data_IF_670337983883
#
_entry.id   IF_670337983883
#
_cell.length_a   1.000
_cell.length_b   1.000
_cell.length_c   1.000
_cell.angle_alpha   90.00
_cell.angle_beta   90.00
_cell.angle_gamma   90.00
#
_symmetry.space_group_name_H-M   'P 1'
#
loop_
_entity.id
_entity.type
_entity.pdbx_description
1 polymer ?
#
# COMPACT_ATOMS: atom_id res chain seq x y z
N UNK A 1 19.41 11.87 -17.02
CA UNK A 1 19.87 10.65 -16.85
C UNK A 1 18.94 10.10 -17.04
N UNK A 2 18.41 9.16 -18.37
CA UNK A 2 17.25 9.17 -18.71
C UNK A 2 17.17 7.37 -17.75
N UNK A 3 15.54 7.51 -17.27
CA UNK A 3 15.59 6.17 -16.18
C UNK A 3 15.12 4.86 -17.30
N UNK A 4 14.16 5.44 -18.63
CA UNK A 4 14.29 4.14 -19.13
C UNK A 4 13.81 4.84 -20.46
N UNK A 5 13.74 3.71 -21.89
CA UNK A 5 13.52 4.33 -23.06
C UNK A 5 12.49 5.32 -22.94
N UNK A 6 11.56 5.51 -22.46
CA UNK A 6 10.36 6.09 -22.80
C UNK A 6 10.71 7.69 -21.44
N UNK A 7 11.44 7.49 -20.91
CA UNK A 7 11.70 8.53 -19.49
C UNK A 7 11.09 9.03 -18.77
N UNK A 8 10.05 8.01 -18.46
CA UNK A 8 9.21 7.66 -17.47
C UNK A 8 9.46 7.62 -16.12
N UNK A 9 8.62 8.06 -15.00
CA UNK A 9 8.52 7.47 -14.08
C UNK A 9 8.74 5.88 -13.50
N UNK A 10 8.99 4.99 -12.53
CA UNK A 10 8.66 3.82 -12.50
C UNK A 10 7.64 3.52 -12.15
N UNK A 11 6.75 5.05 -10.84
CA UNK A 11 5.71 4.81 -10.37
C UNK A 11 4.74 4.42 -11.48
N UNK A 12 4.63 4.77 -12.46
CA UNK A 12 3.23 4.70 -13.82
C UNK A 12 3.06 3.37 -14.09
N UNK A 13 3.92 2.28 -13.66
CA UNK A 13 4.01 0.79 -13.75
C UNK A 13 3.30 -0.34 -12.76
N UNK A 14 2.90 0.66 -11.34
CA UNK A 14 2.03 0.02 -10.24
C UNK A 14 1.40 0.68 -9.68
N UNK A 15 1.21 1.88 -10.33
CA UNK A 15 0.42 3.58 -9.51
C UNK A 15 -0.76 2.66 -9.27
N UNK A 16 -1.42 1.95 -10.27
CA UNK A 16 -2.43 1.34 -9.89
C UNK A 16 -2.53 0.21 -8.97
N UNK A 17 -1.59 -0.11 -8.53
CA UNK A 17 -2.06 -1.36 -7.54
C UNK A 17 -1.83 -0.59 -6.12
N UNK A 18 -0.62 0.38 -6.37
CA UNK A 18 -0.90 1.34 -4.94
C UNK A 18 -1.98 2.25 -4.85
N UNK A 19 -3.18 3.03 -6.00
CA UNK A 19 -4.52 3.20 -5.47
C UNK A 19 -5.33 2.75 -5.13
N UNK A 20 -5.17 1.58 -5.69
CA UNK A 20 -6.46 0.06 -5.21
C UNK A 20 -6.26 -0.47 -3.88
N UNK A 21 -4.55 -0.47 -3.04
CA UNK A 21 -4.44 -0.21 -1.77
C UNK A 21 -4.58 0.66 -0.57
N UNK A 22 -4.42 1.96 -0.99
CA UNK A 22 -4.59 3.03 -0.39
C UNK A 22 -6.40 3.26 -0.37
N UNK A 23 -7.07 2.78 -1.39
CA UNK A 23 -8.29 3.08 -1.46
C UNK A 23 -9.22 1.99 -0.19
N UNK A 24 -8.93 0.66 -0.31
CA UNK A 24 -9.30 -0.97 0.39
C UNK A 24 -8.68 0.11 1.77
N UNK A 25 -7.47 0.57 2.01
CA UNK A 25 -7.27 0.66 3.29
C UNK A 25 -7.96 1.90 4.15
N UNK A 26 -8.56 2.73 3.39
CA UNK A 26 -8.83 3.99 3.59
C UNK A 26 -10.26 3.30 3.41
N UNK A 27 -11.08 2.80 3.07
CA UNK A 27 -12.39 2.27 2.94
C UNK A 27 -12.94 1.67 4.34
N UNK A 28 -11.40 0.59 4.46
CA UNK A 28 -11.84 -0.12 5.88
C UNK A 28 -11.31 0.62 7.10
N UNK A 29 -10.62 2.14 7.26
CA UNK A 29 -10.23 2.71 8.45
C UNK A 29 -11.84 3.73 8.70
N UNK A 30 -12.47 4.45 7.74
CA UNK A 30 -13.90 4.85 7.60
C UNK A 30 -15.13 4.05 8.25
N UNK A 31 -14.66 2.44 7.90
CA UNK A 31 -16.29 1.70 7.53
C UNK A 31 -15.84 1.13 9.43
N UNK A 32 -14.63 0.95 10.13
CA UNK A 32 -13.82 0.81 11.58
C UNK A 32 -14.74 2.07 12.17
N UNK A 33 -14.53 3.05 11.42
CA UNK A 33 -15.17 4.52 12.27
C UNK A 33 -16.72 4.50 12.59
N UNK A 34 -17.00 4.20 11.46
CA UNK A 34 -18.96 4.30 11.32
C UNK A 34 -19.24 2.65 12.17
N UNK A 35 -18.67 2.33 12.16
CA UNK A 35 -18.97 1.04 12.84
C UNK A 35 -19.18 1.51 14.60
N UNK A 36 -18.88 2.31 15.22
CA UNK A 36 -19.08 3.36 16.69
C UNK A 36 -20.37 3.98 16.03
N UNK A 37 -21.16 4.09 14.95
CA UNK A 37 -22.31 4.83 15.05
C UNK A 37 -23.49 4.07 15.01
N UNK A 38 -23.82 3.28 15.83
CA UNK A 38 -25.03 2.25 15.55
C UNK A 38 -26.47 3.33 14.81
N UNK A 39 -26.83 2.60 14.14
CA UNK A 39 -28.18 3.15 13.76
C UNK A 39 -29.46 2.59 14.09
N UNK A 40 -29.92 3.08 15.27
CA UNK A 40 -31.31 2.60 16.11
C UNK A 40 -32.51 3.13 15.00
N UNK A 41 -33.03 1.77 14.57
CA UNK A 41 -34.52 2.04 14.36
C UNK A 41 -35.34 1.79 15.31
N UNK A 42 -36.39 2.54 15.77
CA UNK A 42 -37.48 3.08 16.25
C UNK A 42 -38.56 2.63 15.93
N UNK A 43 -39.77 1.09 15.93
CA UNK A 43 -40.72 1.23 15.49
C UNK A 43 -41.65 1.37 16.80
N UNK A 44 -43.09 2.22 16.27
CA UNK A 44 -43.75 2.68 17.26
C UNK A 44 -43.45 3.37 18.88
N UNK A 45 -42.37 4.53 18.21
CA UNK A 45 -41.66 5.10 19.71
C UNK A 45 -43.53 6.16 19.82
N UNK A 46 -43.59 5.98 21.18
CA UNK A 46 -44.38 6.79 21.51
C UNK A 46 -43.80 8.33 22.18
N UNK A 47 -43.03 8.04 22.58
CA UNK A 47 -42.08 9.48 23.71
C UNK A 47 -41.61 10.58 23.09
N UNK A 48 -41.89 11.57 23.84
CA UNK A 48 -41.73 13.36 23.77
C UNK A 48 -40.24 13.31 23.20
N UNK A 49 -39.85 13.63 21.96
CA UNK A 49 -38.78 14.45 21.46
C UNK A 49 -37.37 13.70 21.58
N UNK A 50 -37.15 13.42 20.40
CA UNK A 50 -35.45 12.66 19.54
C UNK A 50 -34.54 13.57 20.92
N UNK A 51 -34.56 14.47 21.84
CA UNK A 51 -33.62 14.68 22.62
C UNK A 51 -33.91 14.20 24.07
N UNK A 52 -34.71 13.97 24.36
CA UNK A 52 -35.24 13.15 25.50
C UNK A 52 -35.23 12.07 25.29
N UNK A 53 -35.16 11.04 24.21
CA UNK A 53 -34.49 9.90 23.78
C UNK A 53 -32.55 9.97 24.06
N UNK A 54 -32.15 11.05 23.46
CA UNK A 54 -31.18 10.53 23.48
C UNK A 54 -30.17 10.92 25.01
N UNK A 55 -31.23 11.79 25.68
CA UNK A 55 -30.77 11.94 27.03
C UNK A 55 -30.97 10.80 28.00
N UNK A 56 -31.97 9.89 27.64
CA UNK A 56 -32.21 9.08 28.24
C UNK A 56 -31.50 8.35 27.95
N UNK A 57 -30.95 7.36 26.73
CA UNK A 57 -30.38 6.89 26.41
C UNK A 57 -28.87 6.69 27.23
N UNK A 58 -28.24 7.68 27.05
CA UNK A 58 -27.02 8.16 27.57
C UNK A 58 -26.89 8.35 29.32
N UNK A 59 -27.68 8.45 30.10
CA UNK A 59 -28.12 8.94 31.37
C UNK A 59 -28.17 7.59 32.22
N UNK A 60 -29.44 6.86 31.45
CA UNK A 60 -30.27 5.61 32.08
C UNK A 60 -29.98 4.56 31.28
N UNK A 61 -29.06 4.23 30.18
CA UNK A 61 -29.57 3.16 29.19
C UNK A 61 -30.11 2.28 29.27
N UNK A 62 -31.60 2.80 29.04
CA UNK A 62 -33.05 2.44 28.99
C UNK A 62 -33.24 2.97 28.08
N UNK A 63 -34.50 2.26 27.08
CA UNK A 63 -35.37 2.52 26.03
C UNK A 63 -36.76 2.41 26.61
N UNK A 64 -37.77 3.61 26.71
CA UNK A 64 -39.23 3.60 27.23
C UNK A 64 -39.54 3.24 26.12
N UNK A 65 -40.80 2.44 25.79
CA UNK A 65 -41.32 1.43 24.78
C UNK A 65 -42.85 1.44 25.18
N UNK A 66 -43.53 2.23 24.45
CA UNK A 66 -45.11 2.05 24.84
C UNK A 66 -45.70 1.01 24.31
N UNK A 67 -46.15 0.10 24.57
CA UNK A 67 -47.16 -1.00 23.63
C UNK A 67 -48.86 -0.75 23.69
N UNK A 68 -49.32 -0.71 22.86
CA UNK A 68 -50.51 -0.25 22.71
C UNK A 68 -51.70 -1.21 22.34
N UNK A 69 -50.96 -2.75 21.81
CA UNK A 69 -51.93 -3.95 21.75
C UNK A 69 -51.66 -4.88 21.54
N UNK A 70 -52.56 -6.30 21.45
CA UNK A 70 -52.54 -7.43 21.32
C UNK A 70 -52.23 -7.91 20.04
N UNK A 71 -51.08 -7.09 19.30
CA UNK A 71 -50.54 -7.45 17.87
C UNK A 71 -49.45 -6.92 17.88
N UNK A 72 -48.82 -6.27 18.69
CA UNK A 72 -47.41 -4.90 18.63
C UNK A 72 -46.45 -5.50 17.88
N UNK A 73 -45.64 -4.86 17.23
CA UNK A 73 -44.55 -5.06 16.81
C UNK A 73 -43.27 -4.03 17.37
N UNK A 74 -43.89 -3.54 18.86
CA UNK A 74 -42.85 -1.88 19.45
C UNK A 74 -41.48 -2.84 19.69
N UNK A 75 -40.44 -2.50 19.06
CA UNK A 75 -38.97 -2.87 19.10
C UNK A 75 -38.36 -2.09 18.61
N UNK A 76 -36.71 -1.91 19.19
CA UNK A 76 -35.86 -1.37 18.82
C UNK A 76 -35.05 -2.55 18.07
N UNK A 77 -34.86 -2.66 16.45
CA UNK A 77 -34.21 -2.96 15.74
C UNK A 77 -32.59 -2.52 15.46
N UNK A 78 -31.67 -2.91 15.95
CA UNK A 78 -30.22 -2.60 15.56
C UNK A 78 -29.76 -2.70 14.37
N UNK A 79 -29.42 -1.78 13.84
CA UNK A 79 -29.05 -1.74 11.81
C UNK A 79 -27.41 -2.05 12.47
N UNK A 80 -26.94 -3.25 12.70
CA UNK A 80 -25.49 -3.56 12.14
C UNK A 80 -24.54 -3.42 10.86
N UNK A 81 -23.81 -2.86 10.58
CA UNK A 81 -23.36 -3.12 9.43
C UNK A 81 -22.19 -3.58 9.49
N UNK A 82 -22.59 -4.84 8.35
CA UNK A 82 -21.36 -6.25 8.38
C UNK A 82 -20.79 -5.62 7.55
N UNK A 83 -19.41 -5.81 7.96
CA UNK A 83 -18.52 -5.11 7.08
C UNK A 83 -17.08 -6.89 6.84
N UNK A 84 -17.00 -7.18 5.45
CA UNK A 84 -16.50 -8.56 5.12
C UNK A 84 -15.12 -8.06 5.20
N UNK A 85 -14.83 -8.17 6.51
CA UNK A 85 -13.25 -8.07 6.94
C UNK A 85 -12.34 -8.97 6.20
N UNK A 86 -12.73 -10.39 5.85
CA UNK A 86 -11.63 -11.36 4.71
C UNK A 86 -11.56 -11.13 3.89
N UNK A 87 -12.65 -10.58 3.18
CA UNK A 87 -12.59 -10.52 1.59
C UNK A 87 -11.76 -9.20 1.38
N UNK A 88 -11.63 -8.21 2.42
CA UNK A 88 -10.59 -6.74 2.29
C UNK A 88 -9.19 -7.43 3.11
N UNK A 89 -9.31 -8.59 3.97
CA UNK A 89 -7.57 -8.61 4.05
C UNK A 89 -6.99 -9.45 3.32
N UNK A 90 -8.12 -10.38 2.47
CA UNK A 90 -7.45 -10.91 1.33
C UNK A 90 -6.61 -10.13 0.07
N UNK A 91 -7.60 -9.30 0.02
CA UNK A 91 -7.50 -8.19 -0.96
C UNK A 91 -6.06 -7.37 -0.68
N UNK A 92 -6.15 -7.08 0.83
CA UNK A 92 -4.67 -5.73 1.12
C UNK A 92 -3.13 -6.70 0.95
N UNK A 93 -3.67 -8.26 0.98
CA UNK A 93 -2.02 -9.25 0.68
C UNK A 93 -2.34 -9.17 -0.72
N UNK A 94 -2.86 -9.28 -1.00
CA UNK A 94 -2.91 -9.92 -2.81
C UNK A 94 -2.03 -8.81 -3.28
N UNK A 95 -3.18 -7.49 -3.07
CA UNK A 95 -2.23 -6.70 -3.49
C UNK A 95 -0.31 -5.83 -2.99
N UNK A 96 -0.40 -6.15 -1.98
CA UNK A 96 0.69 -5.69 -1.15
C UNK A 96 1.65 -6.54 -1.66
N UNK A 97 1.30 -8.16 -2.27
CA UNK A 97 1.91 -9.25 -2.89
C UNK A 97 2.61 -8.90 -4.44
N UNK A 98 1.93 -8.26 -5.24
CA UNK A 98 1.50 -7.89 -6.55
C UNK A 98 2.51 -6.85 -6.54
N UNK A 99 2.32 -5.74 -5.99
CA UNK A 99 2.77 -4.64 -5.40
C UNK A 99 4.50 -4.81 -5.34
N UNK A 100 5.02 -5.86 -4.74
CA UNK A 100 6.61 -5.90 -4.69
C UNK A 100 6.79 -6.94 -5.99
N UNK A 101 6.22 -7.81 -6.25
CA UNK A 101 6.58 -8.09 -7.31
C UNK A 101 6.62 -7.34 -8.55
N UNK A 102 6.10 -6.31 -8.80
CA UNK A 102 5.46 -5.59 -9.75
C UNK A 102 6.72 -4.13 -9.98
N UNK A 103 6.68 -3.93 -8.42
CA UNK A 103 7.59 -2.69 -7.95
C UNK A 103 9.14 -3.42 -8.39
N UNK A 104 9.71 -4.55 -8.46
CA UNK A 104 10.47 -4.72 -8.33
C UNK A 104 11.27 -5.05 -6.44
N UNK A 105 10.64 -4.88 -5.55
CA UNK A 105 11.15 -4.82 -4.20
C UNK A 105 11.48 -6.01 -3.72
N UNK A 106 11.94 -5.96 -2.38
CA UNK A 106 12.24 -6.96 -1.61
C UNK A 106 11.50 -6.79 -0.40
N UNK A 107 10.33 -7.26 -0.11
CA UNK A 107 9.72 -7.39 1.32
C UNK A 107 10.71 -7.73 2.47
N UNK A 108 10.82 -6.73 3.66
CA UNK A 108 11.16 -7.21 4.57
C UNK A 108 11.25 -8.36 5.36
N UNK A 109 9.89 -8.88 5.28
CA UNK A 109 9.25 -9.72 6.24
C UNK A 109 9.82 -11.33 5.78
N UNK A 110 9.84 -11.14 4.42
CA UNK A 110 10.07 -12.13 3.98
C UNK A 110 11.42 -12.76 3.77
N UNK A 111 12.39 -11.38 4.33
CA UNK A 111 13.88 -11.21 4.71
C UNK A 111 13.83 -11.78 6.37
N UNK A 112 12.69 -11.94 7.28
CA UNK A 112 12.85 -12.14 8.19
C UNK A 112 12.58 -14.19 8.43
N UNK A 113 11.51 -14.62 7.95
CA UNK A 113 11.39 -15.87 7.71
C UNK A 113 12.40 -16.55 6.94
N UNK A 114 12.96 -16.07 6.01
CA UNK A 114 14.29 -16.88 5.41
C UNK A 114 15.45 -16.69 6.69
N UNK A 115 15.38 -16.54 8.26
CA UNK A 115 16.37 -16.34 9.19
C UNK A 115 17.13 -17.30 9.04
N UNK A 116 17.42 -18.59 8.94
CA UNK A 116 17.76 -19.51 8.45
C UNK A 116 18.27 -20.46 7.49
N UNK A 117 17.98 -19.64 6.34
CA UNK A 117 18.26 -19.93 4.76
C UNK A 117 19.46 -19.37 4.45
N UNK A 118 19.82 -20.87 3.07
CA UNK A 118 21.01 -21.17 2.66
C UNK A 118 21.57 -19.78 1.81
N UNK A 119 22.31 -19.33 1.54
CA UNK A 119 22.79 -17.86 0.63
C UNK A 119 22.39 -18.25 -0.64
N UNK A 120 21.79 -18.90 -1.29
CA UNK A 120 20.96 -19.19 -2.30
C UNK A 120 19.43 -18.68 -2.31
N UNK A 121 19.17 -19.08 -1.26
CA UNK A 121 17.71 -18.13 -1.22
C UNK A 121 17.51 -16.32 -0.77
N UNK A 122 18.57 -15.90 -0.46
CA UNK A 122 19.00 -14.69 -0.16
C UNK A 122 19.49 -14.29 -0.98
N UNK A 123 20.11 -14.86 -2.53
CA UNK A 123 20.45 -14.40 -3.46
C UNK A 123 19.13 -14.19 -4.45
N UNK A 124 18.11 -15.49 -4.03
CA UNK A 124 16.90 -15.44 -4.88
C UNK A 124 15.49 -14.37 -4.49
N UNK A 125 15.97 -13.81 -3.19
CA UNK A 125 15.33 -12.57 -2.82
C UNK A 125 15.44 -11.50 -3.77
N UNK A 126 17.12 -11.10 -3.83
CA UNK A 126 17.27 -9.83 -4.41
C UNK A 126 17.64 -10.20 -5.79
N UNK A 127 16.89 -11.44 -6.60
CA UNK A 127 16.44 -11.48 -8.15
C UNK A 127 16.08 -10.20 -9.05
N UNK A 128 14.79 -10.21 -8.58
CA UNK A 128 13.78 -9.06 -8.74
C UNK A 128 14.60 -7.49 -9.13
N UNK A 129 15.20 -7.45 -7.78
CA UNK A 129 15.83 -6.02 -7.49
C UNK A 129 17.35 -6.15 -8.03
N UNK A 130 17.68 -7.13 -8.54
CA UNK A 130 19.08 -6.87 -9.81
C UNK A 130 18.62 -7.11 -11.03
N UNK A 131 17.75 -7.40 -11.02
CA UNK A 131 17.19 -7.02 -12.56
C UNK A 131 16.97 -5.26 -12.99
N UNK A 132 15.91 -4.82 -11.71
CA UNK A 132 16.15 -3.32 -11.57
C UNK A 132 17.65 -3.17 -12.30
N UNK A 133 17.95 -3.00 -10.60
CA UNK A 133 19.54 -2.13 -10.60
C UNK A 133 19.89 -2.50 -11.57
N UNK A 134 20.39 -3.58 -12.68
CA UNK A 134 20.96 -3.90 -13.89
C UNK A 134 20.51 -2.96 -14.83
N UNK A 135 19.08 -2.99 -15.44
CA UNK A 135 18.49 -1.95 -16.12
C UNK A 135 19.03 -0.89 -15.60
N UNK A 136 18.81 -0.08 -14.39
CA UNK A 136 19.23 1.10 -14.47
C UNK A 136 20.56 1.57 -14.19
N UNK A 137 21.20 0.77 -14.21
CA UNK A 137 23.19 0.78 -14.68
C UNK A 137 23.48 0.97 -15.89
N UNK A 138 22.26 -0.30 -16.61
CA UNK A 138 23.02 0.42 -18.19
C UNK A 138 22.62 1.75 -18.64
N UNK A 139 21.44 2.07 -18.34
CA UNK A 139 20.98 3.36 -18.66
C UNK A 139 21.90 4.52 -17.91
N UNK A 140 21.94 4.27 -16.74
CA UNK A 140 22.96 5.65 -16.52
C UNK A 140 24.64 5.36 -16.81
N UNK A 141 25.52 4.02 -17.29
CA UNK A 141 26.38 4.02 -17.96
C UNK A 141 26.59 4.85 -18.98
N UNK A 142 25.60 4.24 -19.76
CA UNK A 142 25.37 5.29 -21.62
C UNK A 142 25.67 6.70 -20.84
N UNK A 143 24.32 7.25 -19.89
CA UNK A 143 24.50 9.10 -19.92
C UNK A 143 25.66 9.39 -18.95
N UNK A 144 26.55 8.92 -18.18
CA UNK A 144 27.74 9.11 -17.48
C UNK A 144 28.73 9.00 -18.66
N UNK A 145 29.07 8.34 -19.25
CA UNK A 145 29.46 8.16 -20.31
C UNK A 145 29.43 9.58 -21.14
N UNK A 146 28.25 9.89 -21.76
CA UNK A 146 27.71 11.00 -22.29
C UNK A 146 28.38 12.30 -21.58
N UNK A 147 28.13 12.08 -20.21
CA UNK A 147 28.38 13.73 -19.38
C UNK A 147 30.26 13.62 -19.58
N UNK A 148 30.71 12.52 -19.34
CA UNK A 148 32.26 12.43 -19.32
C UNK A 148 33.00 12.70 -20.38
N UNK A 149 32.14 12.41 -21.57
CA UNK A 149 32.81 12.92 -23.10
C UNK A 149 32.38 14.37 -23.34
N UNK A 150 31.18 14.80 -22.25
CA UNK A 150 31.08 16.73 -22.95
C UNK A 150 32.23 17.17 -21.67
N UNK A 151 32.19 17.12 -20.53
CA UNK A 151 33.61 17.74 -19.77
C UNK A 151 34.77 17.11 -20.61
N UNK A 152 35.06 16.54 -21.38
CA UNK A 152 36.65 15.89 -21.73
C UNK A 152 36.41 16.93 -23.08
N UNK A 153 35.77 17.28 -23.97
CA UNK A 153 35.48 18.03 -24.95
C UNK A 153 35.42 19.63 -24.73
N UNK A 154 34.82 19.79 -23.12
CA UNK A 154 34.93 21.01 -22.44
C UNK A 154 36.42 21.15 -22.93
N UNK A 155 37.32 20.66 -21.93
CA UNK A 155 38.62 20.80 -21.46
C UNK A 155 39.86 20.36 -22.34
N UNK A 156 38.92 20.06 -23.89
CA UNK A 156 39.59 20.21 -24.99
C UNK A 156 40.59 19.43 -25.23
N UNK A 157 40.26 17.97 -24.59
CA UNK A 157 41.08 16.87 -24.30
C UNK A 157 41.82 16.45 -26.04
N UNK A 158 42.72 16.67 -25.82
CA UNK A 158 43.14 15.58 -27.68
C UNK A 158 42.23 14.39 -27.36
N UNK A 159 41.76 13.59 -28.55
CA UNK A 159 41.10 12.67 -28.64
C UNK A 159 40.07 12.19 -27.63
N UNK A 160 39.18 13.15 -27.23
CA UNK A 160 38.19 12.88 -26.37
C UNK A 160 37.29 11.76 -26.56
N UNK A 161 37.13 11.43 -27.94
CA UNK A 161 36.41 10.61 -28.29
C UNK A 161 36.87 9.11 -28.39
N UNK A 162 38.03 8.81 -28.58
CA UNK A 162 38.73 7.91 -28.87
C UNK A 162 38.92 6.95 -27.55
N UNK A 163 39.30 7.67 -25.92
CA UNK A 163 39.34 7.46 -24.62
C UNK A 163 38.45 6.62 -24.05
N UNK A 164 38.55 5.41 -23.67
CA UNK A 164 37.87 4.25 -23.18
C UNK A 164 37.32 4.63 -21.72
N UNK A 165 36.08 4.81 -21.50
CA UNK A 165 35.73 5.60 -20.08
C UNK A 165 35.64 4.01 -19.07
N UNK A 166 35.81 3.56 -18.20
CA UNK A 166 35.96 2.36 -17.27
C UNK A 166 35.10 2.87 -16.48
N UNK A 167 34.11 2.69 -15.89
CA UNK A 167 33.48 2.70 -14.91
C UNK A 167 32.86 1.23 -13.90
N UNK A 168 33.08 1.07 -12.62
CA UNK A 168 32.82 0.58 -11.44
C UNK A 168 31.86 0.83 -11.06
N UNK A 169 30.82 -0.08 -11.07
CA UNK A 169 29.91 -0.22 -9.71
C UNK A 169 29.66 -1.10 -8.84
N UNK A 170 29.20 -0.72 -7.48
CA UNK A 170 29.05 -1.61 -6.19
C UNK A 170 27.40 -1.62 -6.11
N UNK A 171 27.15 -3.50 -6.04
CA UNK A 171 25.96 -3.52 -5.08
C UNK A 171 26.54 -3.88 -3.63
N UNK A 172 25.22 -3.38 -3.08
CA UNK A 172 24.91 -3.79 -1.60
C UNK A 172 24.25 -4.61 -1.20
N UNK A 173 24.30 -5.92 -1.53
CA UNK A 173 23.57 -6.84 -1.12
C UNK A 173 24.04 -7.88 -0.13
N UNK A 174 23.07 -8.05 0.86
CA UNK A 174 23.37 -8.91 2.17
C UNK A 174 23.78 -10.24 1.77
N UNK A 175 24.92 -10.84 1.98
CA UNK A 175 25.66 -12.49 1.64
C UNK A 175 26.05 -12.44 3.08
N UNK A 176 26.06 -13.98 3.25
CA UNK A 176 26.32 -14.90 4.45
C UNK A 176 28.12 -15.21 4.15
N UNK A 177 29.06 -14.38 4.88
CA UNK A 177 29.88 -15.26 4.59
C UNK A 177 30.33 -16.79 5.21
#
# INVERSE_FOLDING_TARGET
>A
FPKNKYQRPELLKYKGLIDVYDNVYNGFVNDVDDIQQVILVLTNYGGESLSGFMKALKEDHAIKMDSVGTGDKSGVDKLTIDIPVEARNTLLEVTKSDLFVEAQGINPVDFKEIGNASGTAIRALYGHLELKASITESYFRDALTELVRAILTWLKVPDADGRKINQTWTRTAIQND
#
